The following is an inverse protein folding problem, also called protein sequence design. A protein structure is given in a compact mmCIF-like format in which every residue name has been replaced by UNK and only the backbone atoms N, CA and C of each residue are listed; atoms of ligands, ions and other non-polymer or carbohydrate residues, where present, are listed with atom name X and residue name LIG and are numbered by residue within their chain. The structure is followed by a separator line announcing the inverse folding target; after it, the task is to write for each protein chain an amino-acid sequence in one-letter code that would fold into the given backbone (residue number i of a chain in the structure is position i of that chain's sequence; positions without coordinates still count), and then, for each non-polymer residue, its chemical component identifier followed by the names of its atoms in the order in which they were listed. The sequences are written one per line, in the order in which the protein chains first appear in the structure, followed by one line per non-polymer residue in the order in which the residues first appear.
data_IF_287560494402
#
_entry.id   IF_287560494402
#
_cell.length_a   1.000
_cell.length_b   1.000
_cell.length_c   1.000
_cell.angle_alpha   90.00
_cell.angle_beta   90.00
_cell.angle_gamma   90.00
#
_symmetry.space_group_name_H-M   'P 1'
#
loop_
_entity.id
_entity.type
_entity.pdbx_description
1 polymer ?
#
# COMPACT_ATOMS: atom_id res chain seq x y z
N UNK A 1 19.84 0.76 -15.58
CA UNK A 1 18.46 0.55 -15.61
C UNK A 1 18.19 -0.26 -14.16
N UNK A 2 17.04 0.32 -13.99
CA UNK A 2 16.16 0.14 -12.25
C UNK A 2 16.18 -1.06 -12.74
N UNK A 3 16.34 -2.05 -11.70
CA UNK A 3 15.67 -3.47 -11.56
C UNK A 3 14.19 -3.71 -12.05
N UNK A 4 13.46 -4.85 -12.08
CA UNK A 4 11.98 -4.90 -12.15
C UNK A 4 11.14 -4.91 -10.39
N UNK A 5 12.37 -5.03 -9.73
CA UNK A 5 11.77 -4.99 -8.01
C UNK A 5 11.93 -3.53 -7.67
N UNK A 6 12.99 -2.89 -8.44
CA UNK A 6 12.72 -1.06 -8.02
C UNK A 6 12.27 -0.34 -8.40
N UNK A 7 11.50 -0.69 -9.63
CA UNK A 7 10.44 -0.29 -10.62
C UNK A 7 9.19 -0.33 -9.62
N UNK A 8 8.49 -2.02 -9.58
CA UNK A 8 7.88 -2.75 -8.55
C UNK A 8 7.61 -1.37 -6.85
N UNK A 9 8.73 -1.63 -6.47
CA UNK A 9 8.89 -0.55 -5.37
C UNK A 9 8.44 0.98 -5.55
N UNK A 10 8.73 1.52 -6.70
CA UNK A 10 8.58 2.64 -6.83
C UNK A 10 6.99 2.90 -7.18
N UNK A 11 6.28 2.10 -7.75
CA UNK A 11 5.09 2.14 -8.06
C UNK A 11 4.58 1.94 -6.60
N UNK A 12 4.49 1.18 -5.85
CA UNK A 12 3.75 1.26 -4.74
C UNK A 12 4.26 2.47 -3.41
N UNK A 13 5.32 2.93 -3.77
CA UNK A 13 5.39 4.16 -2.71
C UNK A 13 4.77 4.98 -3.64
N UNK A 14 4.27 5.11 -4.84
CA UNK A 14 3.74 6.52 -5.61
C UNK A 14 2.20 6.30 -5.19
N UNK A 15 1.48 4.75 -5.00
CA UNK A 15 0.48 4.50 -4.35
C UNK A 15 0.12 5.38 -3.46
N UNK A 16 1.37 4.86 -2.26
CA UNK A 16 1.08 5.44 -0.98
C UNK A 16 1.16 6.71 -0.79
N UNK A 17 1.97 7.69 -1.52
CA UNK A 17 1.66 9.03 -1.37
C UNK A 17 0.41 9.39 -2.18
N UNK A 18 0.18 8.98 -2.65
CA UNK A 18 -1.28 9.63 -3.53
C UNK A 18 -2.97 9.24 -2.29
N UNK A 19 -2.67 7.81 -1.61
CA UNK A 19 -3.48 7.14 -0.96
C UNK A 19 -3.74 8.41 0.83
N UNK A 20 -1.70 8.26 1.19
CA UNK A 20 -1.45 9.80 2.38
C UNK A 20 -2.63 10.77 2.17
N UNK A 21 -2.54 11.41 0.69
CA UNK A 21 -3.17 12.89 0.33
C UNK A 21 -4.91 12.18 0.27
N UNK A 22 -5.39 11.22 0.20
CA UNK A 22 -6.31 11.03 -0.50
C UNK A 22 -7.13 10.66 1.31
N UNK A 23 -6.60 9.91 2.49
CA UNK A 23 -6.50 9.82 4.23
C UNK A 23 -6.62 11.66 4.48
N UNK A 24 -5.89 12.28 4.00
CA UNK A 24 -5.87 13.67 4.44
C UNK A 24 -7.30 15.28 3.69
N UNK A 25 -7.59 14.68 2.75
CA UNK A 25 -8.75 15.04 2.20
C UNK A 25 -10.18 14.89 2.83
N UNK A 26 -9.93 13.23 2.50
CA UNK A 26 -11.32 12.59 3.29
C UNK A 26 -11.76 12.90 4.17
N UNK A 27 -13.23 13.70 4.21
CA UNK A 27 -14.06 14.50 5.20
C UNK A 27 -14.95 12.98 6.15
N UNK A 28 -14.14 12.17 6.15
CA UNK A 28 -14.72 10.45 6.75
C UNK A 28 -14.91 11.20 8.20
N UNK A 29 -15.77 10.29 8.62
CA UNK A 29 -15.96 9.93 10.12
C UNK A 29 -15.53 8.97 10.97
N UNK A 30 -15.03 8.53 12.04
CA UNK A 30 -14.54 7.24 12.62
C UNK A 30 -15.45 6.39 12.25
N UNK A 31 -14.86 5.22 11.27
CA UNK A 31 -15.51 3.82 11.04
C UNK A 31 -16.00 4.00 9.65
N UNK A 32 -16.25 4.84 9.07
CA UNK A 32 -17.01 5.45 7.54
C UNK A 32 -15.63 4.69 6.80
N UNK A 33 -15.84 4.10 5.56
CA UNK A 33 -15.17 3.80 4.23
C UNK A 33 -15.00 4.72 3.57
N UNK A 34 -13.39 5.10 3.64
CA UNK A 34 -12.53 5.45 2.59
C UNK A 34 -12.20 4.44 1.27
N UNK A 35 -12.42 4.77 -0.01
CA UNK A 35 -11.71 4.30 -0.98
C UNK A 35 -10.23 4.60 -1.33
N UNK A 36 -9.41 3.88 -0.87
CA UNK A 36 -7.83 3.94 -1.34
C UNK A 36 -7.64 3.02 -2.86
N UNK A 37 -6.31 3.98 -3.47
CA UNK A 37 -6.17 3.44 -4.50
C UNK A 37 -5.34 2.15 -3.73
N UNK A 38 -5.48 0.96 -4.96
CA UNK A 38 -4.59 -0.63 -4.59
C UNK A 38 -2.95 -0.30 -5.06
N UNK A 39 -1.98 -0.14 -3.91
CA UNK A 39 -1.17 0.01 -3.62
C UNK A 39 0.15 -0.98 -4.46
N UNK A 40 -0.40 -1.88 -4.94
CA UNK A 40 0.31 -2.79 -5.75
C UNK A 40 1.51 -2.70 -6.83
N UNK A 41 2.12 -3.10 -7.08
CA UNK A 41 3.56 -2.68 -7.87
C UNK A 41 2.80 -2.62 -9.38
N UNK A 42 1.76 -2.72 -10.06
CA UNK A 42 1.46 -2.59 -11.14
C UNK A 42 1.08 -0.90 -11.43
N UNK A 43 1.78 -0.23 -12.30
CA UNK A 43 1.65 1.42 -12.49
C UNK A 43 0.25 1.26 -13.38
N UNK A 44 -0.24 0.38 -13.57
CA UNK A 44 -1.71 0.90 -14.71
C UNK A 44 -2.98 0.77 -13.98
N UNK A 45 -2.58 -0.19 -12.61
CA UNK A 45 -4.17 -0.38 -11.45
C UNK A 45 -4.86 0.67 -11.28
N UNK A 46 -5.73 0.43 -11.19
CA UNK A 46 -6.86 1.89 -11.17
C UNK A 46 -8.06 1.17 -9.88
N UNK A 47 -7.53 0.30 -9.39
CA UNK A 47 -8.70 -0.39 -8.70
C UNK A 47 -8.46 -0.22 -7.47
N UNK A 48 -9.42 0.34 -6.43
CA UNK A 48 -9.64 0.74 -4.89
C UNK A 48 -10.03 -0.05 -4.08
N UNK A 49 -9.51 -0.02 -2.63
CA UNK A 49 -9.69 -0.73 -1.73
C UNK A 49 -10.36 0.15 -0.17
N UNK A 50 -11.71 -0.21 -0.07
CA UNK A 50 -12.35 0.04 1.15
C UNK A 50 -12.04 -0.03 2.63
N UNK A 51 -11.66 0.91 3.01
CA UNK A 51 -10.84 1.19 4.11
C UNK A 51 -11.08 2.19 5.28
N UNK A 52 -11.37 1.93 6.50
CA UNK A 52 -11.64 2.86 7.50
C UNK A 52 -10.35 3.77 7.58
N UNK A 53 -10.65 4.92 8.30
CA UNK A 53 -9.40 5.62 8.19
C UNK A 53 -8.29 4.43 9.60
N UNK A 54 -8.95 4.29 10.68
CA UNK A 54 -8.14 3.11 11.45
C UNK A 54 -7.80 2.13 11.00
N UNK A 55 -8.35 1.73 10.00
CA UNK A 55 -7.64 0.14 9.21
C UNK A 55 -6.11 0.92 8.69
N UNK A 56 -6.67 1.50 7.67
CA UNK A 56 -5.53 2.24 6.77
C UNK A 56 -4.20 2.87 7.48
N UNK A 57 -4.65 3.49 8.88
CA UNK A 57 -3.30 3.79 9.52
C UNK A 57 -2.85 2.13 10.39
N UNK A 58 -2.81 1.58 11.08
CA UNK A 58 -2.52 0.23 11.15
C UNK A 58 -2.13 -0.45 10.22
N UNK A 59 -1.92 0.04 8.66
CA UNK A 59 -1.25 -0.66 7.57
C UNK A 59 0.23 0.34 7.68
N UNK A 60 0.10 1.81 7.71
CA UNK A 60 1.03 2.50 7.97
C UNK A 60 1.89 3.03 9.11
N UNK A 61 1.69 2.00 9.84
CA UNK A 61 2.54 1.78 10.87
C UNK A 61 3.78 1.15 10.38
N UNK A 62 3.92 0.15 9.46
CA UNK A 62 5.07 -0.56 9.35
C UNK A 62 5.45 0.45 7.42
N UNK A 63 6.27 0.88 7.64
CA UNK A 63 6.88 1.65 6.43
C UNK A 63 6.98 0.37 5.10
N UNK A 64 6.92 -0.64 5.15
CA UNK A 64 7.22 -1.95 4.38
C UNK A 64 5.44 -2.42 4.33
N UNK A 65 4.51 -2.06 4.74
CA UNK A 65 3.27 -2.62 4.72
C UNK A 65 3.02 -1.83 3.08
N UNK A 66 1.63 -2.53 2.28
CA UNK A 66 1.00 -2.14 1.38
C UNK A 66 -0.32 -2.63 1.11
N UNK A 67 -1.44 -2.05 1.33
CA UNK A 67 -2.95 -2.54 0.72
C UNK A 67 -2.92 -2.73 -0.89
N UNK A 68 -3.47 -3.78 -0.97
CA UNK A 68 -3.98 -4.19 -2.12
C UNK A 68 -4.63 -5.30 -2.24
N UNK A 69 -5.79 -5.18 -3.20
CA UNK A 69 -7.12 -6.17 -3.56
C UNK A 69 -6.65 -7.93 -3.62
N UNK A 70 -7.51 -8.32 -3.16
CA UNK A 70 -7.09 -10.14 -3.35
C UNK A 70 -6.87 -10.26 -4.82
N UNK A 71 -5.37 -10.54 -5.04
CA UNK A 71 -4.88 -11.31 -6.50
C UNK A 71 -4.09 -10.58 -6.54
N UNK A 72 -4.21 -9.31 -6.18
CA UNK A 72 -2.93 -7.89 -6.58
C UNK A 72 -1.31 -8.40 -5.97
N UNK A 73 -1.64 -9.15 -4.98
CA UNK A 73 -0.16 -9.86 -4.14
C UNK A 73 0.93 -10.10 -5.21
N UNK A 74 2.14 -9.63 -5.15
CA UNK A 74 3.73 -10.43 -5.36
C UNK A 74 3.83 -10.88 -5.08
N UNK A 75 4.41 -12.16 -4.52
CA UNK A 75 4.96 -13.11 -4.22
C UNK A 75 6.29 -13.43 -4.42
N UNK A 76 6.70 -12.63 -5.60
CA UNK A 76 8.41 -12.54 -5.62
C UNK A 76 8.86 -11.43 -5.36
N UNK A 77 8.04 -10.73 -4.51
CA UNK A 77 8.68 -9.51 -3.78
C UNK A 77 8.34 -9.18 -2.31
N UNK A 78 7.16 -9.58 -1.97
CA UNK A 78 6.62 -9.53 -0.77
C UNK A 78 6.05 -10.88 -0.31
N UNK A 79 5.25 -10.89 1.32
CA UNK A 79 4.39 -11.41 1.13
C UNK A 79 3.37 -11.36 1.80
N UNK A 80 1.79 -12.02 2.39
CA UNK A 80 0.84 -11.43 2.67
C UNK A 80 1.09 -11.76 4.35
N UNK A 81 1.07 -10.21 4.77
CA UNK A 81 0.98 -10.24 6.57
C UNK A 81 -0.02 -10.02 6.93
N UNK A 82 -1.14 -10.05 6.51
CA UNK A 82 -2.49 -9.69 6.87
C UNK A 82 -3.74 -9.76 5.99
N UNK A 83 -5.18 -10.67 6.16
CA UNK A 83 -5.71 -10.41 5.40
C UNK A 83 -7.20 -9.96 6.18
N UNK A 84 -7.81 -9.47 5.73
CA UNK A 84 -9.21 -8.85 5.68
C UNK A 84 -10.53 -9.11 4.86
N UNK A 85 -11.83 -9.08 5.42
CA UNK A 85 -12.42 -9.39 3.75
C UNK A 85 -13.02 -8.73 3.04
N UNK A 86 -12.13 -7.52 2.79
CA UNK A 86 -12.33 -6.54 1.95
C UNK A 86 -10.73 -6.63 0.71
N UNK A 87 -9.44 -6.91 2.00
CA UNK A 87 -8.23 -6.45 0.97
C UNK A 87 -7.20 -7.34 1.73
N UNK A 88 -5.83 -7.57 1.43
CA UNK A 88 -4.49 -7.93 1.81
C UNK A 88 -4.05 -6.85 1.76
N UNK A 89 -3.20 -6.93 3.53
CA UNK A 89 -1.78 -6.20 3.79
C UNK A 89 -0.70 -7.55 3.20
N UNK A 90 -0.17 -7.00 2.29
CA UNK A 90 1.59 -6.99 1.69
C UNK A 90 2.80 -6.54 2.06
N UNK A 91 3.61 -7.45 2.90
CA UNK A 91 4.60 -7.12 3.46
C UNK A 91 5.85 -7.26 2.77
N UNK A 92 6.77 -6.07 2.05
CA UNK A 92 7.78 -6.05 1.03
C UNK A 92 9.06 -7.34 2.23
N UNK A 93 9.86 -8.09 1.23
CA UNK A 93 10.77 -9.09 2.01
C UNK A 93 11.73 -7.80 2.69
N UNK A 94 12.75 -8.28 2.74
CA UNK A 94 13.80 -7.40 3.25
C UNK A 94 14.80 -7.04 2.45
N UNK A 95 14.85 -7.77 1.76
CA UNK A 95 15.94 -7.51 0.45
C UNK A 95 15.33 -5.94 -0.20
N UNK A 96 13.95 -5.84 -0.62
CA UNK A 96 13.24 -5.06 -1.35
C UNK A 96 12.58 -3.97 -0.52
N UNK A 97 12.79 -4.32 0.57
CA UNK A 97 12.42 -3.21 1.43
C UNK A 97 12.77 -1.51 1.51
N UNK A 98 14.09 -1.42 1.38
CA UNK A 98 15.01 -0.69 1.30
C UNK A 98 14.53 1.08 0.16
N UNK A 99 14.02 0.22 -0.70
CA UNK A 99 12.98 1.62 -1.73
C UNK A 99 11.82 2.06 -0.39
N UNK A 100 10.90 1.52 0.10
CA UNK A 100 9.70 1.47 0.73
C UNK A 100 10.32 2.31 2.01
N UNK A 101 11.27 2.16 2.45
CA UNK A 101 11.66 2.77 3.70
C UNK A 101 12.19 4.49 3.33
N UNK A 102 12.45 4.07 2.50
CA UNK A 102 13.14 5.51 2.08
C UNK A 102 12.53 6.21 1.24
N UNK A 103 11.54 5.82 0.89
CA UNK A 103 10.34 6.90 0.68
C UNK A 103 8.65 6.63 1.14
N UNK A 104 9.41 6.39 2.30
CA UNK A 104 7.78 6.62 3.35
C UNK A 104 8.02 8.36 3.64
N UNK A 105 6.55 8.85 3.11
CA UNK A 105 6.22 10.16 3.08
C UNK A 105 6.20 10.22 5.29
N UNK A 106 6.18 9.47 6.15
CA UNK A 106 6.05 10.08 7.34
C UNK A 106 7.70 9.78 7.96
N UNK A 107 8.57 9.40 7.42
CA UNK A 107 9.46 9.18 8.21
C UNK A 107 10.86 10.91 8.63
#
# INVERSE_FOLDING_TARGET
MTSRQERLAKNEALFREVNERVKDVAAAAEGDLIDFICECGDDDCTQVVALTQTEYEKVRADPRQFVVIPGHELPDVEDVAGQADRYLIVRKHSEEAAVAERTDPRA
#
